data_IF_699586080753
#
_entry.id   IF_699586080753
#
_cell.length_a   1.000
_cell.length_b   1.000
_cell.length_c   1.000
_cell.angle_alpha   90.00
_cell.angle_beta   90.00
_cell.angle_gamma   90.00
#
_symmetry.space_group_name_H-M   'P 1'
#
loop_
_entity.id
_entity.type
_entity.pdbx_description
1 polymer ?
#
# COMPACT_ATOMS: atom_id res chain seq x y z
N UNK A 1 -13.94 6.31 8.04
CA UNK A 1 -13.59 5.22 7.69
C UNK A 1 -12.47 4.70 9.35
N UNK A 2 -11.83 3.28 9.36
CA UNK A 2 -11.33 2.95 10.50
C UNK A 2 -10.12 3.95 10.82
N UNK A 3 -9.19 4.11 11.95
CA UNK A 3 -8.80 4.59 11.97
C UNK A 3 -6.86 4.00 11.94
N UNK A 4 -7.42 2.62 12.22
CA UNK A 4 -6.36 1.39 12.15
C UNK A 4 -6.63 1.01 10.61
N UNK A 5 -5.08 0.58 9.63
CA UNK A 5 -6.16 -0.13 8.58
C UNK A 5 -5.90 -1.32 8.13
N UNK A 6 -5.40 -1.58 9.26
CA UNK A 6 -5.92 -3.25 9.55
C UNK A 6 -7.78 -3.82 10.10
N UNK A 7 -8.22 -3.05 10.27
CA UNK A 7 -9.09 -3.25 10.91
C UNK A 7 -10.05 -3.28 9.79
N UNK A 8 -10.36 -2.44 8.76
CA UNK A 8 -11.50 -2.89 7.24
C UNK A 8 -11.47 -4.30 7.20
N UNK A 9 -10.54 -5.59 7.30
CA UNK A 9 -11.20 -6.44 6.91
C UNK A 9 -11.95 -7.27 8.27
N UNK A 10 -11.08 -6.82 9.49
CA UNK A 10 -12.07 -7.33 10.77
C UNK A 10 -13.51 -6.82 10.73
N UNK A 11 -13.56 -5.88 10.35
CA UNK A 11 -15.41 -6.02 10.06
C UNK A 11 -15.65 -6.61 9.36
N UNK A 12 -15.21 -6.68 7.93
CA UNK A 12 -15.57 -7.83 7.00
C UNK A 12 -15.96 -9.53 7.73
N UNK A 13 -14.77 -9.71 8.12
CA UNK A 13 -14.57 -11.35 8.72
C UNK A 13 -15.67 -11.01 10.12
N UNK A 14 -16.34 -10.20 10.82
CA UNK A 14 -17.46 -9.62 12.01
C UNK A 14 -18.42 -9.78 11.17
N UNK A 15 -18.83 -9.53 9.64
CA UNK A 15 -20.19 -9.21 8.97
C UNK A 15 -20.55 -7.78 9.12
N UNK A 16 -19.67 -7.44 9.88
CA UNK A 16 -20.23 -5.45 9.91
C UNK A 16 -20.09 -4.80 8.38
N UNK A 17 -19.39 -5.32 7.63
CA UNK A 17 -19.51 -4.69 6.44
C UNK A 17 -19.26 -6.02 5.01
N UNK A 18 -19.67 -5.89 4.15
CA UNK A 18 -20.22 -6.66 2.76
C UNK A 18 -18.44 -6.83 2.15
N UNK A 19 -17.35 -5.57 1.92
CA UNK A 19 -16.51 -5.66 1.22
C UNK A 19 -15.27 -4.57 1.81
N UNK A 20 -14.10 -5.00 2.29
CA UNK A 20 -13.20 -3.81 2.25
C UNK A 20 -11.82 -3.90 1.48
N UNK A 21 -11.28 -2.92 1.22
CA UNK A 21 -9.99 -3.13 1.03
C UNK A 21 -8.75 -3.34 1.86
N UNK A 22 -7.88 -4.30 1.48
CA UNK A 22 -6.84 -4.95 1.95
C UNK A 22 -5.69 -4.90 1.45
N UNK A 23 -4.49 -5.28 1.79
CA UNK A 23 -3.39 -5.34 1.26
C UNK A 23 -3.17 -7.25 1.16
N UNK A 24 -2.78 -7.45 0.17
CA UNK A 24 -2.42 -9.29 -0.70
C UNK A 24 -2.14 -9.80 0.65
N UNK A 25 -0.66 -9.23 1.27
CA UNK A 25 -0.16 -9.62 2.28
C UNK A 25 -0.49 -9.94 3.73
N UNK A 26 -1.69 -8.88 4.25
CA UNK A 26 -2.31 -8.76 5.48
C UNK A 26 -3.51 -9.57 5.15
N UNK A 27 -4.03 -10.02 3.51
CA UNK A 27 -4.98 -11.13 3.56
C UNK A 27 -4.05 -12.72 4.44
N UNK A 28 -3.49 -12.55 3.79
CA UNK A 28 -2.41 -13.78 3.95
C UNK A 28 -1.71 -14.34 5.65
N UNK A 29 -1.65 -13.32 6.39
CA UNK A 29 -1.60 -13.12 7.94
C UNK A 29 -3.17 -13.72 8.61
N UNK A 30 -4.11 -12.74 7.82
CA UNK A 30 -5.31 -12.72 8.86
C UNK A 30 -5.56 -14.18 8.52
N UNK A 31 -6.04 -14.52 7.22
CA UNK A 31 -6.54 -16.59 6.95
C UNK A 31 -5.48 -17.18 8.02
N UNK A 32 -3.98 -16.83 8.10
CA UNK A 32 -3.50 -17.61 8.89
C UNK A 32 -4.20 -17.51 10.31
N UNK A 33 -4.22 -16.47 10.99
CA UNK A 33 -5.11 -15.92 12.44
C UNK A 33 -6.40 -16.71 12.33
N UNK A 34 -7.15 -17.33 11.29
CA UNK A 34 -8.10 -18.18 11.01
C UNK A 34 -9.25 -17.16 10.98
N UNK A 35 -9.08 -15.71 10.35
CA UNK A 35 -9.98 -15.36 10.12
C UNK A 35 -11.02 -15.38 8.49
N UNK A 36 -12.21 -15.78 8.39
CA UNK A 36 -13.06 -15.89 7.21
C UNK A 36 -13.06 -15.37 6.24
N UNK A 37 -11.95 -14.48 5.64
CA UNK A 37 -11.67 -13.87 4.41
C UNK A 37 -11.24 -14.61 3.41
N UNK A 38 -11.91 -13.45 2.43
CA UNK A 38 -11.53 -14.07 0.78
C UNK A 38 -10.97 -13.00 0.09
N UNK A 39 -10.08 -13.19 -0.97
CA UNK A 39 -10.19 -12.12 -1.97
C UNK A 39 -11.00 -12.55 -2.72
N UNK A 40 -11.42 -11.51 -3.57
CA UNK A 40 -12.40 -11.70 -4.46
C UNK A 40 -12.34 -10.22 -5.52
N UNK A 41 -10.88 -9.71 -5.39
CA UNK A 41 -10.89 -8.95 -6.75
C UNK A 41 -9.66 -8.06 -6.27
N UNK A 42 -9.01 -7.23 -7.39
CA UNK A 42 -7.77 -6.97 -7.54
C UNK A 42 -7.97 -5.23 -7.71
N UNK A 43 -7.64 -4.23 -6.68
CA UNK A 43 -7.84 -2.62 -7.67
C UNK A 43 -6.34 -2.30 -7.69
N UNK A 44 -5.10 -2.06 -7.18
CA UNK A 44 -3.99 -1.77 -7.48
C UNK A 44 -2.84 -3.20 -7.64
N UNK A 45 -2.82 -3.73 -8.87
CA UNK A 45 -2.15 -5.42 -9.39
C UNK A 45 -0.66 -4.84 -9.04
N UNK A 46 0.25 -3.96 -8.92
CA UNK A 46 1.48 -3.86 -8.19
C UNK A 46 2.37 -3.43 -7.17
N UNK A 47 3.24 -4.27 -6.47
CA UNK A 47 3.40 -3.49 -5.10
C UNK A 47 3.45 -2.22 -5.49
N UNK A 48 3.05 -0.93 -4.47
CA UNK A 48 3.59 0.15 -4.50
C UNK A 48 4.44 0.86 -2.77
N UNK A 49 4.40 -0.01 -2.25
CA UNK A 49 5.63 -0.02 -1.00
C UNK A 49 6.95 -0.50 -1.14
N UNK A 50 7.67 0.61 -0.61
CA UNK A 50 8.96 0.89 -0.51
C UNK A 50 9.75 1.50 0.93
N UNK A 51 10.66 0.43 0.91
CA UNK A 51 11.41 1.29 1.94
C UNK A 51 12.31 2.32 1.27
N UNK A 52 11.71 3.75 1.94
CA UNK A 52 12.11 5.14 1.44
C UNK A 52 13.01 5.65 2.57
N UNK A 53 14.13 6.41 1.82
CA UNK A 53 15.04 7.16 2.62
C UNK A 53 15.68 8.24 1.74
N UNK A 54 16.25 9.41 2.58
CA UNK A 54 16.61 10.78 2.08
C UNK A 54 17.44 10.15 1.16
N UNK A 55 17.50 10.71 -0.16
CA UNK A 55 18.31 10.27 -1.39
C UNK A 55 19.87 10.73 -0.90
N UNK A 56 20.11 11.94 -0.60
CA UNK A 56 21.32 12.35 0.28
C UNK A 56 21.80 11.77 1.88
N UNK A 57 20.93 10.77 1.98
CA UNK A 57 21.52 10.35 3.50
C UNK A 57 22.41 9.35 3.23
N UNK A 58 22.54 9.07 4.46
CA UNK A 58 23.46 7.85 4.55
C UNK A 58 23.47 6.71 4.37
N UNK A 59 22.37 6.39 4.29
CA UNK A 59 21.48 4.76 3.67
C UNK A 59 21.47 4.99 2.01
N UNK A 60 22.84 4.17 1.09
CA UNK A 60 23.08 3.88 0.15
C UNK A 60 22.17 2.76 -0.62
N UNK A 61 22.63 1.64 0.46
CA UNK A 61 21.77 0.17 0.08
C UNK A 61 20.86 -0.16 1.21
N UNK A 62 20.15 -1.48 1.26
CA UNK A 62 19.28 -1.69 3.00
C UNK A 62 20.31 -2.17 3.74
N UNK A 63 21.33 -2.78 3.00
CA UNK A 63 21.97 -3.25 4.08
C UNK A 63 22.71 -2.15 5.39
N UNK A 64 23.03 -1.29 4.69
CA UNK A 64 22.99 0.35 5.53
C UNK A 64 22.17 0.29 6.55
N UNK A 65 20.59 -0.52 6.78
CA UNK A 65 20.20 -0.28 7.86
C UNK A 65 20.37 -0.81 9.15
N UNK A 66 21.66 -1.74 9.39
CA UNK A 66 22.04 -1.78 10.92
C UNK A 66 22.43 -0.88 11.68
N UNK A 67 21.69 -0.66 12.88
CA UNK A 67 21.82 0.51 13.74
C UNK A 67 21.00 1.39 13.97
N UNK A 68 19.96 1.43 12.56
CA UNK A 68 19.08 2.41 11.90
C UNK A 68 17.82 2.18 12.69
N UNK A 69 16.81 3.40 12.99
CA UNK A 69 15.71 3.46 13.58
C UNK A 69 14.77 3.81 11.90
N UNK A 70 13.80 2.57 11.55
CA UNK A 70 13.39 2.05 10.78
C UNK A 70 11.56 2.56 11.27
N UNK A 71 10.85 3.42 10.41
CA UNK A 71 9.53 3.50 10.76
C UNK A 71 8.84 3.00 10.01
N UNK A 72 7.27 2.34 10.69
CA UNK A 72 6.79 1.96 10.01
C UNK A 72 4.89 2.26 10.42
N UNK A 73 3.92 2.32 9.56
CA UNK A 73 2.75 2.62 9.73
C UNK A 73 1.84 0.92 10.04
N UNK A 74 1.56 0.21 9.90
CA UNK A 74 0.78 -0.92 9.23
C UNK A 74 1.37 -1.88 9.86
N UNK A 75 1.41 -2.47 11.48
CA UNK A 75 2.32 -3.74 12.05
C UNK A 75 1.67 -4.71 11.68
N UNK A 76 2.60 -5.64 11.68
CA UNK A 76 2.49 -7.47 11.25
C UNK A 76 3.39 -7.20 9.82
N UNK A 77 2.30 -6.43 8.91
CA UNK A 77 2.44 -6.46 7.19
C UNK A 77 3.89 -5.68 6.77
N UNK A 78 4.02 -4.71 7.36
CA UNK A 78 4.89 -4.21 6.87
C UNK A 78 6.39 -4.24 7.38
N UNK A 79 6.40 -5.10 9.09
CA UNK A 79 7.33 -5.67 9.26
C UNK A 79 8.27 -7.18 8.74
N UNK A 80 6.61 -7.78 8.08
CA UNK A 80 7.26 -8.74 7.36
C UNK A 80 7.82 -8.75 6.11
N UNK A 81 7.50 -7.57 5.17
CA UNK A 81 8.23 -6.89 4.27
C UNK A 81 9.62 -6.45 4.53
N UNK A 82 9.64 -5.88 5.47
CA UNK A 82 11.16 -5.12 5.87
C UNK A 82 11.58 -6.61 6.17
N UNK A 83 11.34 -7.62 7.12
CA UNK A 83 12.26 -8.48 7.36
C UNK A 83 12.73 -8.90 6.31
N UNK A 84 11.64 -9.46 5.21
CA UNK A 84 12.43 -10.27 4.11
C UNK A 84 13.28 -9.48 2.94
N UNK A 85 13.35 -7.80 3.09
CA UNK A 85 14.34 -7.18 2.52
C UNK A 85 15.66 -7.20 3.27
N UNK A 86 15.73 -6.90 5.32
CA UNK A 86 16.69 -6.81 5.56
C UNK A 86 17.34 -8.44 5.26
N UNK A 87 16.77 -9.42 5.39
CA UNK A 87 17.51 -11.17 5.22
C UNK A 87 17.84 -11.24 3.87
N UNK A 88 17.26 -10.66 2.59
CA UNK A 88 18.05 -10.49 1.17
C UNK A 88 19.08 -9.32 1.34
N UNK A 89 19.24 -8.29 2.08
CA UNK A 89 20.81 -7.69 2.35
C UNK A 89 21.63 -8.18 3.79
N UNK A 90 21.41 -9.31 4.17
CA UNK A 90 22.13 -10.10 5.40
C UNK A 90 22.02 -9.02 6.74
N UNK A 91 20.77 -8.93 6.93
CA UNK A 91 20.38 -8.64 8.07
C UNK A 91 18.58 -9.06 8.33
N UNK A 92 18.80 -8.62 9.92
CA UNK A 92 17.24 -9.40 10.34
C UNK A 92 16.59 -8.21 11.51
N UNK A 93 15.23 -8.32 11.44
CA UNK A 93 14.63 -6.95 12.48
C UNK A 93 15.59 -6.82 14.05
N UNK A 94 16.46 -7.62 14.22
CA UNK A 94 17.15 -7.18 15.52
C UNK A 94 18.36 -6.63 15.18
N UNK A 95 19.16 -6.11 14.26
CA UNK A 95 19.91 -5.34 13.54
C UNK A 95 19.56 -3.60 13.20
N UNK A 96 17.91 -3.57 13.55
CA UNK A 96 17.54 -2.34 13.34
C UNK A 96 16.54 -2.28 14.95
N UNK A 97 16.23 -0.29 14.79
CA UNK A 97 15.18 -0.18 16.05
C UNK A 97 13.55 0.14 15.15
N UNK A 98 12.87 -0.82 15.60
CA UNK A 98 11.15 -0.35 14.80
C UNK A 98 10.65 0.74 15.55
N UNK A 99 9.93 1.46 14.84
CA UNK A 99 9.48 2.76 15.21
C UNK A 99 7.90 2.93 14.73
N UNK A 100 6.86 2.82 15.51
CA UNK A 100 5.48 2.88 14.92
C UNK A 100 5.66 4.72 14.93
N UNK A 101 5.31 5.24 13.43
CA UNK A 101 5.36 6.50 13.50
C UNK A 101 3.69 6.81 12.61
N UNK A 102 3.16 5.81 12.75
CA UNK A 102 1.26 6.31 12.74
C UNK A 102 1.17 6.18 11.05
N UNK A 103 0.36 7.41 10.77
CA UNK A 103 0.27 8.19 9.53
C UNK A 103 1.53 8.89 9.14
N UNK A 104 2.24 9.30 9.97
CA UNK A 104 3.47 10.12 9.78
C UNK A 104 4.67 9.43 9.19
N UNK A 105 4.68 8.98 7.78
CA UNK A 105 5.82 8.21 7.38
C UNK A 105 6.96 9.48 6.73
N UNK A 106 6.31 9.80 5.78
CA UNK A 106 7.54 11.11 4.97
C UNK A 106 8.03 11.99 6.28
N UNK A 107 6.82 12.65 7.26
CA UNK A 107 7.12 13.89 8.03
C UNK A 107 8.14 13.24 9.08
N UNK A 108 8.30 11.78 9.70
CA UNK A 108 8.69 11.69 10.47
C UNK A 108 10.87 11.47 9.37
N UNK A 109 10.73 10.70 8.57
CA UNK A 109 12.32 10.86 7.75
C UNK A 109 12.35 12.14 7.58
N UNK A 110 11.82 12.95 7.15
CA UNK A 110 12.08 14.37 6.79
C UNK A 110 12.63 15.02 8.43
N UNK A 111 11.70 15.11 9.38
CA UNK A 111 11.99 15.61 10.58
C UNK A 111 13.61 14.88 11.45
N UNK A 112 14.22 13.84 10.72
CA UNK A 112 15.41 12.91 11.34
C UNK A 112 14.70 12.17 12.75
N UNK A 113 13.32 11.87 12.37
CA UNK A 113 13.17 10.77 14.08
C UNK A 113 13.24 9.48 14.03
N UNK A 114 13.31 9.11 12.23
CA UNK A 114 13.63 7.87 11.79
C UNK A 114 14.17 8.06 10.80
N UNK A 115 16.00 6.99 10.40
CA UNK A 115 16.53 6.95 9.37
C UNK A 115 15.87 6.39 8.11
N UNK A 116 14.95 5.39 8.37
CA UNK A 116 14.10 5.15 6.97
C UNK A 116 12.81 4.76 7.57
N UNK A 117 11.83 4.57 6.55
CA UNK A 117 10.30 4.14 6.57
C UNK A 117 9.94 3.40 5.91
N UNK A 118 9.61 1.88 6.40
CA UNK A 118 9.11 0.89 5.43
C UNK A 118 7.18 1.62 5.19
N UNK A 119 6.61 1.03 4.62
CA UNK A 119 5.18 1.39 4.12
C UNK A 119 5.34 2.43 3.53
N UNK A 120 5.94 3.10 2.71
CA UNK A 120 5.54 4.56 2.14
C UNK A 120 5.40 3.72 0.33
N UNK A 121 4.27 4.45 0.20
CA UNK A 121 3.71 4.62 -1.21
C UNK A 121 4.53 5.01 -2.42
N UNK A 122 5.56 4.41 -3.16
CA UNK A 122 6.46 5.19 -3.79
C UNK A 122 5.19 6.44 -4.98
N UNK A 123 4.03 6.45 -4.92
CA UNK A 123 3.13 7.20 -5.93
C UNK A 123 2.39 8.36 -4.97
N UNK A 124 2.96 8.24 -3.98
CA UNK A 124 2.40 9.50 -1.91
C UNK A 124 3.23 9.95 -2.01
N UNK A 125 4.33 9.21 -1.05
CA UNK A 125 5.21 9.89 -0.25
C UNK A 125 6.69 10.17 -0.88
N UNK A 126 7.18 9.85 -1.92
CA UNK A 126 8.04 10.61 -2.61
C UNK A 126 7.77 11.93 -3.45
N UNK A 127 6.49 11.91 -4.09
CA UNK A 127 4.96 13.26 -4.10
C UNK A 127 5.55 14.26 -2.69
N UNK A 128 5.01 13.98 -1.78
CA UNK A 128 5.14 14.48 -1.09
C UNK A 128 6.52 15.09 -0.17
N UNK A 129 7.73 14.16 -0.38
CA UNK A 129 9.16 14.67 -0.47
C UNK A 129 9.56 15.53 -1.21
N UNK A 130 9.29 15.15 -2.37
CA UNK A 130 9.77 16.21 -3.66
C UNK A 130 8.49 18.02 -3.16
N UNK A 131 7.57 17.91 -3.10
CA UNK A 131 6.28 19.06 -2.66
C UNK A 131 7.20 19.90 -1.57
N UNK A 132 7.44 19.14 -0.46
CA UNK A 132 8.35 19.73 0.59
C UNK A 132 10.02 19.89 0.49
N UNK A 133 10.58 20.07 -0.81
CA UNK A 133 11.74 20.21 -1.34
C UNK A 133 12.81 19.25 -0.90
N UNK A 134 12.59 17.87 -0.71
CA UNK A 134 12.76 17.21 -0.13
C UNK A 134 13.19 15.83 -0.65
N UNK A 135 14.61 15.28 -1.05
CA UNK A 135 14.67 14.07 -2.36
C UNK A 135 14.40 12.57 -1.62
N UNK A 136 13.73 11.80 -1.77
CA UNK A 136 13.39 10.64 -1.52
C UNK A 136 14.08 9.25 -2.37
N UNK A 137 14.59 8.66 -1.69
CA UNK A 137 15.02 7.52 -2.55
C UNK A 137 14.42 6.01 -1.74
N UNK A 138 13.48 5.62 -2.78
CA UNK A 138 12.93 4.21 -2.87
C UNK A 138 13.69 3.42 -2.77
N UNK A 139 13.78 2.17 -2.03
CA UNK A 139 14.14 0.80 -2.40
C UNK A 139 13.21 -0.06 -2.35
N UNK A 140 12.36 -0.68 -4.01
CA UNK A 140 11.37 -1.38 -4.28
C UNK A 140 11.62 -2.98 -3.55
N UNK A 141 10.44 -3.07 -2.88
CA UNK A 141 10.60 -4.20 -2.24
C UNK A 141 10.34 -5.70 -2.84
N UNK A 142 9.69 -5.52 -4.09
CA UNK A 142 10.10 -6.31 -5.25
C UNK A 142 11.50 -6.33 -5.69
N UNK A 143 12.27 -5.62 -5.79
CA UNK A 143 13.87 -5.59 -5.81
C UNK A 143 14.95 -6.02 -5.12
N UNK A 144 14.29 -5.97 -3.57
CA UNK A 144 14.84 -6.39 -2.51
C UNK A 144 14.17 -7.91 -1.82
N UNK A 145 13.75 -9.09 -2.45
CA UNK A 145 13.58 -10.08 -2.08
C UNK A 145 12.01 -10.22 -1.77
N UNK A 146 11.34 -9.57 -1.91
CA UNK A 146 9.98 -9.91 -1.42
C UNK A 146 9.41 -10.13 -3.15
N UNK A 147 8.84 -11.08 -2.96
CA UNK A 147 7.96 -11.76 -4.31
C UNK A 147 6.69 -10.37 -4.54
N UNK A 148 6.83 -10.33 -5.91
CA UNK A 148 5.72 -9.80 -6.48
C UNK A 148 3.96 -9.35 -6.26
N UNK A 149 3.26 -9.10 -5.38
CA UNK A 149 2.01 -8.88 -5.07
C UNK A 149 1.33 -8.23 -5.46
N UNK A 150 -0.14 -8.07 -5.34
CA UNK A 150 -0.91 -6.91 -5.50
C UNK A 150 -0.78 -6.24 -4.38
N UNK A 151 -0.79 -4.90 -4.42
CA UNK A 151 -1.04 -3.87 -3.17
C UNK A 151 -2.19 -3.95 -2.78
N UNK A 152 -3.08 -3.64 -3.80
CA UNK A 152 -4.68 -3.41 -2.61
C UNK A 152 -5.64 -4.41 -3.69
N UNK A 153 -6.26 -5.28 -2.70
CA UNK A 153 -6.92 -6.39 -3.11
C UNK A 153 -8.64 -5.64 -2.60
N UNK A 154 -9.46 -6.53 -2.98
CA UNK A 154 -11.00 -6.13 -2.45
C UNK A 154 -10.88 -8.02 -1.54
N UNK A 155 -11.70 -7.28 -0.60
CA UNK A 155 -11.93 -8.91 0.33
C UNK A 155 -13.39 -8.89 0.66
N UNK A 156 -13.49 -9.98 0.71
CA UNK A 156 -15.24 -10.73 1.59
C UNK A 156 -15.30 -11.58 2.52
N UNK A 157 -15.91 -11.19 3.37
CA UNK A 157 -16.57 -12.75 3.81
C UNK A 157 -16.63 -14.60 3.25
N UNK A 158 -15.85 -15.11 3.67
CA UNK A 158 -15.88 -16.50 2.64
C UNK A 158 -17.12 -17.34 3.01
N UNK A 159 -17.62 -17.10 4.59
CA UNK A 159 -18.63 -17.73 4.60
C UNK A 159 -20.00 -17.33 4.16
N UNK A 160 -20.23 -15.93 4.17
CA UNK A 160 -21.30 -15.12 4.46
C UNK A 160 -21.56 -13.97 2.99
N UNK A 161 -20.57 -14.27 2.09
CA UNK A 161 -20.63 -12.96 1.06
C UNK A 161 -21.59 -13.56 -0.21
N UNK A 162 -22.43 -12.71 -0.32
CA UNK A 162 -23.57 -12.21 -1.64
C UNK A 162 -22.81 -12.21 -2.97
N UNK A 163 -21.98 -12.95 -3.61
CA UNK A 163 -21.24 -13.36 -4.95
C UNK A 163 -22.45 -12.36 -6.20
N UNK A 164 -23.38 -12.22 -5.53
CA UNK A 164 -24.32 -11.83 -6.59
C UNK A 164 -24.55 -9.90 -6.47
N UNK A 165 -23.92 -9.77 -5.28
CA UNK A 165 -23.37 -8.15 -5.15
C UNK A 165 -21.99 -8.06 -5.57
N UNK A 166 -21.18 -8.81 -5.02
CA UNK A 166 -19.96 -8.93 -5.46
C UNK A 166 -19.09 -8.65 -6.85
N UNK A 167 -20.03 -9.76 -7.68
CA UNK A 167 -20.41 -9.44 -9.62
C UNK A 167 -20.17 -8.22 -9.75
N UNK A 168 -21.53 -7.55 -9.26
CA UNK A 168 -22.10 -6.46 -9.96
C UNK A 168 -20.72 -5.29 -8.88
N UNK A 169 -20.43 -5.06 -8.10
CA UNK A 169 -20.08 -4.14 -7.92
C UNK A 169 -18.33 -4.41 -8.58
N UNK A 170 -17.43 -5.47 -8.67
CA UNK A 170 -16.49 -5.72 -9.38
C UNK A 170 -16.48 -5.10 -10.86
N UNK A 171 -17.54 -5.75 -11.38
CA UNK A 171 -17.94 -4.78 -12.83
C UNK A 171 -18.18 -3.61 -12.87
N UNK A 172 -18.68 -2.65 -11.91
CA UNK A 172 -18.86 -1.65 -11.70
C UNK A 172 -17.38 -0.64 -11.27
N UNK A 173 -16.38 -1.35 -10.90
CA UNK A 173 -15.42 -1.49 -10.41
C UNK A 173 -14.15 -1.59 -11.93
N UNK A 174 -14.47 -2.19 -12.62
CA UNK A 174 -14.34 -2.66 -13.72
C UNK A 174 -14.33 -1.08 -14.86
N UNK A 175 -15.16 -0.96 -15.27
CA UNK A 175 -15.83 0.17 -15.87
C UNK A 175 -15.10 1.49 -15.49
N UNK A 176 -15.09 1.68 -13.92
CA UNK A 176 -14.32 2.56 -13.47
C UNK A 176 -12.59 2.72 -13.72
N UNK A 177 -12.32 1.72 -13.76
CA UNK A 177 -10.78 1.72 -14.36
C UNK A 177 -10.84 1.86 -15.54
N UNK A 178 -11.59 1.38 -16.06
CA UNK A 178 -11.39 1.59 -17.68
C UNK A 178 -11.82 3.03 -18.35
N UNK A 179 -12.85 3.89 -17.73
CA UNK A 179 -12.96 4.98 -17.61
C UNK A 179 -11.40 5.88 -17.41
N UNK A 180 -11.57 5.62 -15.86
CA UNK A 180 -10.25 6.37 -15.36
C UNK A 180 -8.76 6.23 -16.52
N UNK A 181 -8.57 5.11 -17.19
CA UNK A 181 -6.98 5.09 -17.49
C UNK A 181 -7.36 6.18 -19.08
N UNK A 182 -8.95 5.72 -20.03
CA UNK A 182 -9.08 6.09 -20.62
C UNK A 182 -8.90 7.75 -21.14
N UNK A 183 -10.04 8.52 -19.89
CA UNK A 183 -10.09 9.70 -19.98
C UNK A 183 -9.26 9.91 -18.42
N UNK A 184 -8.74 10.48 -17.93
CA UNK A 184 -7.24 10.51 -16.90
C UNK A 184 -7.62 11.97 -16.61
N UNK A 185 -7.56 13.43 -17.34
CA UNK A 185 -8.08 14.07 -17.01
C UNK A 185 -9.64 14.53 -16.28
N UNK A 186 -10.22 14.12 -17.37
CA UNK A 186 -12.07 14.48 -16.81
C UNK A 186 -12.34 13.33 -15.36
N UNK A 187 -11.52 12.45 -15.99
CA UNK A 187 -11.43 11.37 -14.18
C UNK A 187 -11.09 11.99 -13.02
N UNK A 188 -9.59 12.59 -13.33
CA UNK A 188 -8.86 13.50 -11.94
C UNK A 188 -10.33 14.98 -11.82
N UNK A 189 -10.61 14.78 -12.56
CA UNK A 189 -11.48 16.25 -12.27
C UNK A 189 -12.46 16.09 -11.62
N UNK A 190 -13.59 14.94 -11.75
CA UNK A 190 -14.49 14.00 -11.39
C UNK A 190 -14.39 13.79 -9.63
N UNK A 191 -12.91 13.15 -9.67
CA UNK A 191 -12.25 12.66 -8.08
C UNK A 191 -11.54 14.12 -6.89
N UNK A 192 -10.97 15.34 -8.16
CA UNK A 192 -10.79 16.25 -7.10
C UNK A 192 -12.33 17.06 -6.46
N UNK A 193 -13.08 17.16 -7.42
CA UNK A 193 -14.16 17.76 -6.73
C UNK A 193 -15.31 16.88 -5.66
N UNK A 194 -14.52 16.03 -5.31
CA UNK A 194 -15.54 14.90 -4.65
C UNK A 194 -15.27 15.50 -3.18
N UNK A 195 -14.18 16.30 -2.92
CA UNK A 195 -13.77 17.14 -2.21
C UNK A 195 -12.88 18.55 -1.83
N UNK A 196 -12.63 19.29 -1.32
CA UNK A 196 -11.86 20.16 -1.49
C UNK A 196 -10.53 20.08 -1.09
N UNK A 197 -10.36 19.26 -0.16
CA UNK A 197 -9.10 18.85 0.46
C UNK A 197 -8.37 17.91 -0.57
N UNK A 198 -8.82 17.12 -1.67
CA UNK A 198 -8.41 16.51 -2.75
C UNK A 198 -7.81 17.56 -3.80
N UNK A 199 -8.53 18.59 -3.67
CA UNK A 199 -7.47 19.81 -4.84
C UNK A 199 -6.11 20.25 -4.47
N UNK A 200 -5.06 19.25 -4.07
CA UNK A 200 -3.81 20.34 -3.81
C UNK A 200 -3.02 19.37 -5.48
N UNK A 201 -1.74 19.55 -4.81
CA UNK A 201 -0.93 19.58 -5.73
C UNK A 201 0.04 17.82 -5.49
N UNK A 202 -0.65 17.46 -4.29
CA UNK A 202 -0.22 16.10 -3.54
C UNK A 202 -0.40 15.31 -4.33
N UNK A 203 -2.14 15.18 -4.20
CA UNK A 203 -3.16 14.43 -4.77
C UNK A 203 -2.81 14.58 -6.33
N UNK A 204 -2.84 15.48 -6.68
CA UNK A 204 -3.14 15.51 -8.13
C UNK A 204 -1.71 14.50 -8.89
N UNK A 205 -0.32 14.28 -8.31
CA UNK A 205 0.84 14.13 -9.16
C UNK A 205 0.70 12.02 -8.25
N UNK A 206 0.06 12.34 -7.08
CA UNK A 206 -0.49 10.91 -6.67
C UNK A 206 -1.39 10.07 -7.51
N UNK A 207 -2.66 10.71 -8.14
CA UNK A 207 -3.28 10.41 -9.10
C UNK A 207 -2.73 10.09 -9.83
N UNK A 208 -1.87 10.70 -10.92
CA UNK A 208 -1.11 10.25 -12.36
C UNK A 208 -0.69 9.22 -11.81
N UNK A 209 0.26 9.69 -10.82
CA UNK A 209 1.33 8.41 -10.95
C UNK A 209 0.50 6.62 -10.70
N UNK A 210 -0.41 6.91 -10.26
CA UNK A 210 -1.36 5.47 -9.69
C UNK A 210 -2.34 4.59 -11.29
N UNK A 211 -2.69 5.85 -11.95
CA UNK A 211 -3.33 5.52 -12.81
C UNK A 211 -3.06 4.17 -13.97
N UNK A 212 -1.73 4.23 -13.85
CA UNK A 212 -0.89 2.79 -14.98
C UNK A 212 -1.10 2.02 -13.91
N UNK A 213 -1.29 1.85 -12.09
CA UNK A 213 -1.89 0.30 -11.40
C UNK A 213 -2.85 -0.21 -11.07
N UNK A 214 -3.72 0.77 -11.99
CA UNK A 214 -5.25 -0.11 -11.80
C UNK A 214 -4.94 -1.30 -12.36
N UNK A 215 -5.67 -2.34 -11.51
CA UNK A 215 -5.78 -3.33 -12.03
C UNK A 215 -7.20 -3.48 -13.37
N UNK A 216 -6.98 -3.48 -14.84
CA UNK A 216 -7.64 -3.45 -15.67
C UNK A 216 -8.88 -4.37 -15.35
N UNK A 217 -8.73 -5.44 -15.30
CA UNK A 217 -9.56 -6.71 -14.78
C UNK A 217 -9.59 -6.64 -13.40
N UNK A 218 -10.63 -5.98 -12.46
CA UNK A 218 -10.40 -6.26 -11.06
C UNK A 218 -10.93 -7.70 -10.81
N UNK A 219 -11.58 -8.45 -11.50
CA UNK A 219 -11.89 -10.01 -11.50
C UNK A 219 -10.80 -10.83 -11.82
N UNK A 220 -9.73 -10.40 -12.66
CA UNK A 220 -8.80 -11.33 -12.95
C UNK A 220 -7.58 -11.58 -11.98
N UNK A 221 -8.25 -12.92 -11.60
CA UNK A 221 -7.20 -13.36 -10.38
C UNK A 221 -5.71 -14.29 -11.35
N UNK A 222 -5.03 -13.70 -11.02
CA UNK A 222 -3.67 -13.98 -11.29
C UNK A 222 -3.34 -15.96 -11.05
N UNK A 223 -3.75 -16.08 -11.83
CA UNK A 223 -3.32 -18.10 -11.29
C UNK A 223 -1.89 -18.27 -11.81
N UNK A 224 -1.20 -17.59 -11.74
CA UNK A 224 0.48 -17.84 -12.59
C UNK A 224 1.46 -17.11 -11.44
N UNK A 225 0.74 -17.16 -10.23
CA UNK A 225 1.62 -16.24 -9.11
C UNK A 225 1.82 -16.95 -7.98
#
# INVERSE_FOLDING_TARGET
APADPSDPPKLVAAGKADLAISYQPQLHLQIHEGLPLQRVGTLIATPLNCLLTLADGPIKTPADLAGKKVGFSVGGVESALLEAVLRNNGLSLSDIELVNVNWSLSPSLMSGQVDAVIGAFRNFELNQMDIEGVQGKCFFVEEEGVPPYDELIYVANSNTMDKGMIARFLAATEKATQFIVNHPQESWEIFANTAPELQDALNERAWKDTISRFALRPTAMDQAR
#
